data_IF_169825091244
#
_entry.id   IF_169825091244
#
_cell.length_a   1.000
_cell.length_b   1.000
_cell.length_c   1.000
_cell.angle_alpha   90.00
_cell.angle_beta   90.00
_cell.angle_gamma   90.00
#
_symmetry.space_group_name_H-M   'P 1'
#
loop_
_entity.id
_entity.type
_entity.pdbx_description
1 polymer ?
#
# COMPACT_ATOMS: atom_id res chain seq x y z
N UNK A 1 7.17 17.74 24.21
CA UNK A 1 7.66 16.62 24.75
C UNK A 1 6.87 16.75 25.83
N UNK A 2 6.21 17.49 26.23
CA UNK A 2 5.31 16.78 27.81
C UNK A 2 4.37 15.62 27.15
N UNK A 3 3.75 15.54 26.32
CA UNK A 3 2.84 14.79 25.68
C UNK A 3 3.41 13.43 25.63
N UNK A 4 5.11 13.15 24.64
CA UNK A 4 5.71 12.16 24.69
C UNK A 4 6.88 11.96 25.51
N UNK A 5 6.84 11.88 26.92
CA UNK A 5 7.68 11.82 27.90
C UNK A 5 8.89 10.92 28.03
N UNK A 6 8.35 9.72 27.57
CA UNK A 6 9.47 8.75 27.72
C UNK A 6 10.11 8.77 26.14
N UNK A 7 9.67 8.94 24.89
CA UNK A 7 10.28 9.02 23.46
C UNK A 7 11.19 10.45 23.56
N UNK A 8 10.17 11.60 23.72
CA UNK A 8 11.40 12.67 23.24
C UNK A 8 11.68 13.32 25.06
N UNK A 9 11.30 12.99 25.94
CA UNK A 9 12.24 13.24 27.06
C UNK A 9 13.30 12.82 27.88
N UNK A 10 13.54 11.35 27.30
CA UNK A 10 14.09 10.78 27.61
C UNK A 10 15.43 10.43 27.17
N UNK A 11 15.73 11.14 25.39
CA UNK A 11 16.23 11.15 24.26
C UNK A 11 16.12 9.68 23.29
N UNK A 12 14.98 9.06 23.57
CA UNK A 12 15.13 7.58 22.70
C UNK A 12 14.68 7.85 21.55
N UNK A 13 13.91 9.23 20.89
CA UNK A 13 14.22 9.40 19.77
C UNK A 13 15.06 10.81 19.34
N UNK A 14 15.82 10.04 17.59
CA UNK A 14 16.93 11.06 17.06
C UNK A 14 16.51 12.47 17.92
N UNK A 15 17.85 13.56 17.96
CA UNK A 15 17.86 14.87 18.49
C UNK A 15 16.76 14.87 19.04
N UNK A 16 15.81 14.23 20.07
CA UNK A 16 15.48 14.54 20.80
C UNK A 16 15.80 15.37 22.42
N UNK A 17 16.88 14.50 22.42
CA UNK A 17 17.33 15.28 23.61
C UNK A 17 18.01 17.22 23.50
N UNK A 18 17.78 17.56 22.62
CA UNK A 18 17.80 18.91 22.10
C UNK A 18 16.81 19.80 22.42
N UNK A 19 15.52 19.28 23.05
CA UNK A 19 14.11 19.36 23.38
C UNK A 19 14.09 20.18 24.95
N UNK A 20 13.07 20.69 25.07
CA UNK A 20 13.12 21.46 26.23
C UNK A 20 11.87 20.51 26.51
N UNK A 21 11.50 20.65 27.94
CA UNK A 21 10.01 19.83 28.20
C UNK A 21 8.77 20.84 27.71
N UNK A 22 8.97 21.82 27.12
CA UNK A 22 7.87 22.87 26.37
C UNK A 22 7.91 22.77 25.01
N UNK A 23 8.61 22.09 24.32
CA UNK A 23 9.18 22.32 22.68
C UNK A 23 8.20 21.58 22.15
N UNK A 24 7.52 22.08 21.18
CA UNK A 24 7.34 20.89 19.85
C UNK A 24 7.93 20.07 19.36
N UNK A 25 7.32 19.19 19.28
CA UNK A 25 8.54 17.60 18.73
C UNK A 25 8.70 17.84 16.88
N UNK A 26 7.86 19.01 16.58
CA UNK A 26 8.13 19.02 14.78
C UNK A 26 9.86 18.95 14.56
N UNK A 27 10.33 19.93 15.49
CA UNK A 27 11.76 19.43 14.66
C UNK A 27 12.85 18.52 14.55
N UNK A 28 12.29 17.45 15.94
CA UNK A 28 12.96 16.18 15.77
C UNK A 28 11.93 15.06 14.93
N UNK A 29 10.84 15.60 14.29
CA UNK A 29 9.71 14.23 13.47
C UNK A 29 9.78 14.81 12.36
N UNK A 30 10.88 15.21 11.80
CA UNK A 30 11.55 15.81 9.97
C UNK A 30 12.48 14.40 10.27
N UNK A 31 13.61 14.26 11.21
CA UNK A 31 14.21 13.20 11.01
C UNK A 31 13.27 11.61 10.70
N UNK A 32 11.89 11.13 11.21
CA UNK A 32 11.07 10.51 10.47
C UNK A 32 10.24 10.40 9.03
N UNK A 33 9.50 9.25 9.01
CA UNK A 33 8.78 9.35 7.36
C UNK A 33 7.57 9.50 7.81
N UNK A 34 6.48 10.24 7.41
CA UNK A 34 5.12 10.26 7.27
C UNK A 34 4.24 9.57 6.23
N UNK A 35 3.90 7.83 5.98
CA UNK A 35 3.81 7.18 5.41
C UNK A 35 2.04 7.03 4.77
N UNK A 36 2.11 7.24 4.22
CA UNK A 36 0.58 7.48 3.68
C UNK A 36 0.47 5.70 2.60
N UNK A 37 -0.15 4.99 3.55
CA UNK A 37 -0.32 3.75 2.71
C UNK A 37 -2.02 3.40 1.85
N UNK A 38 -1.93 2.43 1.29
CA UNK A 38 -3.35 2.71 0.30
C UNK A 38 -3.31 0.32 0.32
N UNK A 39 -4.78 0.49 0.06
CA UNK A 39 -5.24 -1.01 -0.21
C UNK A 39 -6.41 -0.38 -1.10
N UNK A 40 -7.12 -1.76 -1.92
CA UNK A 40 -8.22 -1.69 -2.57
C UNK A 40 -8.09 -1.42 -3.86
N UNK A 41 -7.07 -0.95 -4.63
CA UNK A 41 -7.01 -0.53 -6.04
C UNK A 41 -7.92 -1.24 -6.94
N UNK A 42 -7.92 -2.34 -6.77
CA UNK A 42 -8.60 -3.61 -7.63
C UNK A 42 -10.40 -3.02 -7.45
N UNK A 43 -10.58 -3.26 -6.30
CA UNK A 43 -12.25 -2.48 -6.31
C UNK A 43 -12.32 -1.57 -5.92
N UNK A 44 -11.49 -0.43 -5.63
CA UNK A 44 -11.78 0.60 -6.34
C UNK A 44 -12.04 0.53 -7.91
N UNK A 45 -11.15 0.49 -8.98
CA UNK A 45 -11.20 0.52 -10.08
C UNK A 45 -12.48 -0.55 -10.23
N UNK A 46 -13.00 -1.06 -9.98
CA UNK A 46 -14.03 -1.92 -10.08
C UNK A 46 -15.60 -1.46 -10.22
N UNK A 47 -15.42 -0.24 -8.62
CA UNK A 47 -16.36 0.48 -8.23
C UNK A 47 -16.18 1.29 -9.40
N UNK A 48 -15.63 2.16 -10.05
CA UNK A 48 -15.59 3.10 -10.49
C UNK A 48 -15.86 2.73 -12.11
N UNK A 49 -15.48 1.68 -12.55
CA UNK A 49 -14.87 1.35 -14.26
C UNK A 49 -16.12 -0.14 -14.72
N UNK A 50 -15.99 -0.78 -13.70
CA UNK A 50 -16.82 -2.37 -13.50
C UNK A 50 -15.79 -3.27 -13.74
N UNK A 51 -14.04 -2.73 -13.80
CA UNK A 51 -13.21 -3.32 -13.93
C UNK A 51 -11.88 -3.02 -12.98
N UNK A 52 -10.92 -4.26 -12.91
CA UNK A 52 -9.97 -3.75 -11.56
C UNK A 52 -8.93 -4.06 -13.44
N UNK A 53 -7.47 -3.38 -12.95
CA UNK A 53 -6.17 -3.34 -13.40
C UNK A 53 -5.89 -4.62 -14.21
N UNK A 54 -6.07 -5.58 -14.05
CA UNK A 54 -5.64 -7.11 -14.83
C UNK A 54 -6.56 -7.50 -15.47
N UNK A 55 -7.38 -6.91 -15.50
CA UNK A 55 -8.53 -7.47 -16.49
C UNK A 55 -8.66 -6.57 -18.17
N UNK A 56 -8.11 -5.42 -18.06
CA UNK A 56 -8.03 -4.69 -19.39
C UNK A 56 -7.19 -3.35 -19.01
N UNK A 57 -6.89 -2.63 -20.27
CA UNK A 57 -5.44 -1.58 -20.28
C UNK A 57 -6.26 -0.34 -20.09
N UNK A 58 -7.67 -0.49 -19.87
CA UNK A 58 -8.08 1.09 -19.19
C UNK A 58 -7.82 0.81 -17.84
N UNK A 59 -8.55 -0.16 -17.49
CA UNK A 59 -8.64 -0.04 -15.95
C UNK A 59 -7.47 -0.34 -15.46
N UNK A 60 -6.17 -0.67 -16.13
CA UNK A 60 -4.41 -0.81 -15.68
C UNK A 60 -3.66 0.89 -15.77
N UNK A 61 -4.73 1.71 -16.89
CA UNK A 61 -4.35 2.57 -16.81
C UNK A 61 -4.48 3.61 -15.97
N UNK A 62 -6.03 3.49 -15.71
CA UNK A 62 -6.59 4.73 -14.43
C UNK A 62 -6.33 4.19 -13.71
N UNK A 63 -5.70 2.88 -12.95
CA UNK A 63 -5.05 2.71 -11.60
C UNK A 63 -3.53 3.31 -11.68
N UNK A 64 -3.53 3.04 -12.50
CA UNK A 64 -1.25 4.59 -12.64
C UNK A 64 -1.64 5.61 -12.23
N UNK A 65 -3.01 6.17 -13.11
CA UNK A 65 -3.18 7.35 -12.78
C UNK A 65 -3.60 8.07 -11.50
N UNK A 66 -4.53 7.48 -10.90
CA UNK A 66 -4.96 7.26 -9.45
C UNK A 66 -3.29 6.86 -8.49
N UNK A 67 -2.37 6.06 -8.79
CA UNK A 67 -1.47 6.05 -7.71
C UNK A 67 -0.48 7.16 -7.87
N UNK A 68 -0.28 7.43 -9.13
CA UNK A 68 1.07 8.43 -9.51
C UNK A 68 0.37 10.07 -9.22
N UNK A 69 -1.14 10.15 -9.16
CA UNK A 69 -1.81 11.46 -8.64
C UNK A 69 -1.50 10.98 -7.01
N UNK A 70 -1.55 10.58 -6.34
CA UNK A 70 -1.26 10.10 -4.84
C UNK A 70 0.12 10.27 -4.51
N UNK A 71 0.82 9.91 -5.49
CA UNK A 71 2.82 10.23 -5.42
C UNK A 71 3.04 11.27 -5.95
N UNK A 72 2.26 12.44 -6.13
CA UNK A 72 2.71 13.59 -7.08
C UNK A 72 2.16 14.29 -5.59
N UNK A 73 0.93 14.30 -4.38
CA UNK A 73 0.27 15.09 -3.60
C UNK A 73 1.49 14.62 -2.60
N UNK A 74 1.99 13.04 -2.43
CA UNK A 74 2.83 13.01 -1.01
C UNK A 74 4.16 13.64 -1.38
N UNK A 75 4.79 14.17 -2.99
CA UNK A 75 6.08 14.83 -3.27
C UNK A 75 5.36 16.41 -2.19
N UNK A 76 4.63 17.06 -2.76
CA UNK A 76 3.75 18.01 -2.51
C UNK A 76 3.52 18.24 -1.41
N UNK A 77 3.33 17.62 -0.54
CA UNK A 77 3.34 17.55 1.20
C UNK A 77 4.91 17.66 1.81
N UNK A 78 5.54 17.02 0.93
CA UNK A 78 7.18 16.68 1.66
C UNK A 78 7.75 17.86 1.29
N UNK A 79 7.57 18.84 -0.04
CA UNK A 79 7.95 20.31 0.06
C UNK A 79 7.24 21.06 0.77
N UNK A 80 5.87 21.39 1.10
CA UNK A 80 4.99 21.90 1.67
C UNK A 80 5.58 22.26 3.23
N UNK A 81 5.63 21.29 3.58
CA UNK A 81 5.73 21.18 5.26
C UNK A 81 7.26 21.00 5.74
N UNK A 82 7.77 20.75 4.74
CA UNK A 82 9.17 20.08 5.12
C UNK A 82 9.79 19.05 6.16
N UNK A 83 9.18 17.90 5.79
CA UNK A 83 8.98 16.66 6.36
C UNK A 83 9.30 15.60 5.14
N UNK A 84 9.10 14.67 5.84
CA UNK A 84 9.51 13.34 4.80
C UNK A 84 8.23 13.13 4.51
N UNK A 85 7.38 12.12 3.73
CA UNK A 85 6.56 12.02 3.30
C UNK A 85 6.32 10.64 2.00
N UNK A 86 5.91 9.51 2.26
CA UNK A 86 6.05 8.23 1.18
C UNK A 86 4.84 8.05 1.38
N UNK A 87 4.63 7.30 0.09
CA UNK A 87 3.55 6.79 -0.60
C UNK A 87 3.79 4.85 -0.41
N UNK A 88 3.43 4.27 0.75
CA UNK A 88 3.49 2.77 0.65
C UNK A 88 2.08 2.14 0.36
N UNK A 89 2.93 1.12 -0.80
CA UNK A 89 2.15 -0.27 -1.10
C UNK A 89 1.47 -1.13 0.29
N UNK A 90 1.03 -0.64 1.21
CA UNK A 90 0.49 -1.18 2.18
C UNK A 90 -0.01 -3.00 2.19
N UNK A 91 0.87 -3.95 2.85
CA UNK A 91 0.86 -5.14 3.14
C UNK A 91 -0.35 -4.94 3.97
N UNK A 92 -1.69 -4.53 3.88
CA UNK A 92 -2.79 -4.31 5.04
C UNK A 92 -3.39 -5.65 5.53
N UNK A 93 -3.16 -6.68 6.10
CA UNK A 93 -3.34 -7.96 6.50
C UNK A 93 -4.87 -7.71 7.23
N UNK A 94 -5.17 -7.33 8.58
CA UNK A 94 -6.33 -7.24 9.39
C UNK A 94 -6.97 -6.08 8.87
N UNK A 95 -6.38 -5.09 8.63
CA UNK A 95 -6.86 -3.69 8.13
C UNK A 95 -7.75 -3.63 7.01
N UNK A 96 -7.34 -4.59 5.63
CA UNK A 96 -8.22 -5.00 4.17
C UNK A 96 -10.04 -5.33 4.89
N UNK A 97 -9.55 -7.04 6.05
CA UNK A 97 -10.91 -7.26 6.19
C UNK A 97 -11.92 -6.32 7.22
N UNK A 98 -11.40 -6.43 7.62
CA UNK A 98 -11.71 -4.32 8.65
C UNK A 98 -12.62 -3.63 7.70
N UNK A 99 -11.50 -3.07 6.89
CA UNK A 99 -12.58 -2.12 6.17
C UNK A 99 -13.89 -2.67 5.00
N UNK A 100 -13.89 -3.84 4.87
CA UNK A 100 -14.79 -4.64 3.74
C UNK A 100 -15.77 -4.47 4.54
N UNK A 101 -15.86 -5.03 6.26
CA UNK A 101 -16.69 -5.40 6.90
C UNK A 101 -17.27 -3.96 7.21
N UNK A 102 -16.69 -2.65 7.28
CA UNK A 102 -17.87 -1.73 7.39
C UNK A 102 -18.06 -0.54 6.02
N UNK A 103 -17.58 -1.22 5.21
CA UNK A 103 -18.28 -0.91 3.80
C UNK A 103 -19.43 -1.87 3.98
N UNK A 104 -19.29 -3.13 3.79
CA UNK A 104 -20.65 -3.78 3.78
C UNK A 104 -21.81 -3.45 4.71
N UNK A 105 -21.74 -3.10 6.10
CA UNK A 105 -22.29 -2.66 6.87
C UNK A 105 -23.04 -1.05 6.41
N UNK A 106 -22.36 -0.62 5.85
CA UNK A 106 -22.60 0.87 5.21
C UNK A 106 -23.38 1.01 4.03
N UNK A 107 -22.92 0.02 2.80
CA UNK A 107 -23.32 0.22 1.72
C UNK A 107 -24.06 -1.00 1.01
N UNK A 108 -23.99 -2.15 2.10
CA UNK A 108 -24.93 -3.36 1.21
C UNK A 108 -23.54 -4.26 0.64
N UNK A 109 -24.09 -5.35 0.03
CA UNK A 109 -23.06 -6.11 -0.73
C UNK A 109 -22.92 -5.62 -2.37
N UNK A 110 -21.73 -5.33 -2.83
CA UNK A 110 -21.40 -5.11 -3.54
C UNK A 110 -20.37 -5.97 -4.87
N UNK A 111 -21.27 -6.44 -5.69
CA UNK A 111 -20.33 -7.61 -6.91
C UNK A 111 -18.90 -7.11 -6.91
N UNK A 112 -17.91 -7.94 -6.75
CA UNK A 112 -16.55 -7.41 -7.34
C UNK A 112 -16.52 -6.26 -6.14
N UNK A 113 -16.67 -5.88 -5.36
CA UNK A 113 -16.27 -4.19 -4.49
C UNK A 113 -16.25 -5.48 -2.91
N UNK A 114 -17.57 -5.25 -2.52
CA UNK A 114 -17.63 -5.31 -0.99
C UNK A 114 -18.23 -7.00 -0.82
N UNK A 115 -18.15 -8.11 -1.80
CA UNK A 115 -18.29 -9.06 -1.43
C UNK A 115 -17.90 -10.39 -1.28
N UNK A 116 -16.47 -9.94 -0.74
CA UNK A 116 -15.39 -10.63 -0.63
C UNK A 116 -15.18 -10.31 1.20
N UNK A 117 -14.34 -11.26 1.74
CA UNK A 117 -13.88 -11.21 3.50
C UNK A 117 -13.01 -9.60 3.51
N UNK A 118 -12.21 -9.21 2.40
CA UNK A 118 -10.99 -8.29 2.41
C UNK A 118 -10.79 -7.94 1.22
N UNK A 119 -10.66 -6.60 1.51
CA UNK A 119 -9.90 -5.84 0.23
C UNK A 119 -8.62 -6.14 -0.65
N UNK A 120 -8.17 -6.22 -1.52
CA UNK A 120 -7.30 -6.72 -2.50
C UNK A 120 -6.00 -5.64 -1.56
N UNK A 121 -4.79 -6.10 -1.27
CA UNK A 121 -3.86 -5.24 -0.42
C UNK A 121 -3.62 -4.48 -2.14
N UNK A 122 -2.80 -2.91 -1.43
CA UNK A 122 -2.29 -1.98 -2.40
C UNK A 122 -2.76 -1.84 -3.97
N UNK A 123 -1.78 -2.29 -4.42
CA UNK A 123 -2.16 -2.30 -6.06
C UNK A 123 -2.01 -3.67 -6.51
N UNK A 124 -1.89 -4.72 -5.88
CA UNK A 124 -1.77 -6.43 -6.03
C UNK A 124 -3.39 -6.31 -7.27
N UNK A 125 -2.78 -7.38 -8.16
CA UNK A 125 -4.46 -8.13 -8.45
C UNK A 125 -5.00 -9.09 -8.15
N UNK A 126 -5.73 -9.38 -7.57
CA UNK A 126 -6.39 -9.85 -6.58
C UNK A 126 -6.52 -11.69 -6.94
N UNK A 127 -6.36 -12.22 -6.30
CA UNK A 127 -5.73 -13.37 -5.73
C UNK A 127 -6.53 -14.90 -6.75
N UNK A 128 -7.82 -14.43 -6.77
CA UNK A 128 -8.70 -15.22 -7.05
C UNK A 128 -8.79 -14.56 -8.64
N UNK A 129 -8.22 -14.01 -8.86
CA UNK A 129 -8.25 -13.88 -11.20
C UNK A 129 -6.90 -14.57 -11.57
N UNK A 130 -7.36 -15.09 -12.36
CA UNK A 130 -6.43 -16.24 -13.19
C UNK A 130 -5.57 -15.60 -14.10
N UNK A 131 -4.52 -15.33 -13.48
CA UNK A 131 -3.35 -14.72 -13.99
C UNK A 131 -1.85 -15.26 -13.90
N UNK A 132 -0.94 -15.28 -15.09
CA UNK A 132 -0.14 -16.43 -14.31
C UNK A 132 0.83 -15.10 -13.81
N UNK A 133 1.85 -15.88 -12.90
CA UNK A 133 3.14 -15.06 -12.30
C UNK A 133 3.42 -13.77 -13.01
N UNK A 134 4.14 -14.04 -14.00
CA UNK A 134 4.76 -13.50 -14.81
C UNK A 134 4.35 -12.32 -15.57
N UNK A 135 2.53 -12.58 -16.10
CA UNK A 135 1.73 -11.58 -16.14
C UNK A 135 1.41 -10.67 -15.20
N UNK A 136 1.34 -11.18 -13.75
CA UNK A 136 1.06 -10.71 -12.54
C UNK A 136 1.99 -9.67 -12.55
N UNK A 137 3.27 -9.49 -12.53
CA UNK A 137 4.05 -8.82 -12.16
C UNK A 137 4.71 -7.54 -12.57
N UNK A 138 4.18 -8.58 -14.65
CA UNK A 138 4.29 -7.51 -15.80
C UNK A 138 3.40 -6.13 -15.50
N UNK A 139 2.45 -6.21 -14.67
CA UNK A 139 0.90 -5.41 -14.49
C UNK A 139 1.40 -4.49 -13.36
N UNK A 140 1.87 -5.35 -12.46
CA UNK A 140 2.36 -4.68 -10.85
C UNK A 140 3.57 -3.68 -11.28
N UNK A 141 4.59 -4.35 -11.63
CA UNK A 141 5.63 -3.84 -11.98
C UNK A 141 5.96 -2.25 -11.99
N UNK A 142 4.97 -1.44 -13.10
CA UNK A 142 4.89 -0.34 -13.35
C UNK A 142 4.64 1.04 -11.81
N UNK A 143 3.83 -0.17 -10.93
CA UNK A 143 3.39 0.83 -10.08
C UNK A 143 4.63 0.81 -8.79
N UNK A 144 5.56 0.31 -8.78
CA UNK A 144 6.55 -0.06 -8.14
C UNK A 144 7.43 1.72 -7.70
N UNK A 145 7.77 2.04 -8.82
CA UNK A 145 8.34 3.30 -9.20
C UNK A 145 7.38 4.32 -8.60
N UNK A 146 6.27 4.11 -8.35
CA UNK A 146 5.19 5.01 -7.89
C UNK A 146 4.87 5.37 -6.36
N UNK A 147 5.58 4.09 -5.92
CA UNK A 147 5.48 3.55 -4.10
C UNK A 147 6.84 4.04 -3.27
N UNK A 148 7.08 5.04 -3.11
CA UNK A 148 8.57 5.11 -2.84
C UNK A 148 8.54 4.95 -0.85
N UNK A 149 8.06 4.39 -0.27
CA UNK A 149 7.90 3.86 1.01
C UNK A 149 7.82 2.53 1.02
N UNK A 150 8.23 1.50 0.09
CA UNK A 150 7.85 0.47 -0.49
C UNK A 150 7.09 -0.15 -1.00
N UNK A 151 6.98 -2.02 -1.23
CA UNK A 151 6.13 -2.40 -2.12
C UNK A 151 6.57 -3.40 -1.85
N UNK A 152 5.64 -4.76 -1.71
CA UNK A 152 5.99 -5.73 -1.78
C UNK A 152 5.41 -6.71 -3.23
N UNK A 153 5.80 -7.87 -3.38
CA UNK A 153 5.23 -8.42 -5.20
C UNK A 153 4.85 -10.04 -3.68
N UNK A 154 3.25 -10.47 -4.31
CA UNK A 154 3.18 -11.62 -3.72
C UNK A 154 3.01 -12.66 -5.01
N UNK A 155 3.72 -13.62 -5.32
CA UNK A 155 3.37 -14.83 -6.27
C UNK A 155 3.04 -16.02 -5.39
N UNK A 156 1.84 -16.05 -6.10
CA UNK A 156 0.99 -17.62 -5.35
C UNK A 156 1.27 -18.66 -6.33
N UNK A 157 1.87 -19.82 -5.48
CA UNK A 157 2.00 -20.85 -6.54
C UNK A 157 1.42 -22.29 -6.05
N UNK A 158 0.68 -22.74 -7.32
CA UNK A 158 -0.49 -23.64 -7.31
C UNK A 158 0.55 -25.13 -6.50
N UNK A 159 -0.24 -25.78 -5.78
CA UNK A 159 0.55 -27.09 -5.15
C UNK A 159 1.76 -26.57 -4.38
N UNK A 160 2.59 -27.78 -4.44
CA UNK A 160 4.02 -28.20 -3.64
C UNK A 160 4.52 -27.34 -4.12
N UNK A 161 5.64 -26.46 -4.02
CA UNK A 161 6.41 -26.39 -4.68
C UNK A 161 8.00 -27.27 -4.41
N UNK A 162 8.17 -27.74 -3.64
CA UNK A 162 8.92 -29.51 -3.16
C UNK A 162 9.09 -30.30 -4.22
N UNK A 163 7.83 -30.57 -5.13
CA UNK A 163 7.31 -30.86 -6.37
C UNK A 163 7.88 -31.06 -7.46
N UNK A 164 8.51 -29.61 -7.59
CA UNK A 164 8.77 -29.11 -8.80
C UNK A 164 10.06 -28.04 -8.51
N UNK A 165 10.86 -28.50 -8.26
CA UNK A 165 12.13 -27.11 -7.74
C UNK A 165 12.56 -26.20 -9.20
N UNK A 166 12.57 -27.25 -10.00
CA UNK A 166 13.18 -26.21 -11.10
C UNK A 166 12.24 -25.58 -11.90
N UNK A 167 10.69 -25.20 -11.50
CA UNK A 167 10.42 -24.49 -12.07
C UNK A 167 9.86 -23.26 -11.04
N UNK A 168 9.76 -23.93 -9.18
CA UNK A 168 10.19 -22.73 -8.32
C UNK A 168 11.50 -22.20 -8.62
N UNK A 169 12.75 -22.77 -8.94
CA UNK A 169 13.66 -21.89 -9.30
C UNK A 169 13.67 -20.84 -10.27
N UNK A 170 12.70 -21.18 -11.32
CA UNK A 170 12.70 -20.14 -12.44
C UNK A 170 11.75 -19.06 -11.87
N UNK A 171 11.11 -19.07 -10.91
CA UNK A 171 10.09 -18.05 -10.25
C UNK A 171 11.06 -16.83 -9.30
N UNK A 172 12.37 -17.51 -8.59
CA UNK A 172 12.79 -16.56 -7.80
C UNK A 172 13.96 -16.10 -8.52
N UNK A 173 14.67 -16.69 -9.75
CA UNK A 173 15.65 -16.21 -10.52
C UNK A 173 15.18 -15.14 -11.32
#
# INVERSE_FOLDING_TARGET
VHNFPFLMGEGVWIDSDKLDINDEVREVLKNGTLSIGFIGLAETLKSLIGYHHGENEVAQNLGLDIIAHMRHRVDEFSEKYHMNFSLVATPAEGLSGRFVKIDKEKYGIIEGVTDRDYYTNSFHIPVYFPISAFKKIQLEAPYHALTNGGHISYVELDGDPTQNLDAFEKVVR
#
